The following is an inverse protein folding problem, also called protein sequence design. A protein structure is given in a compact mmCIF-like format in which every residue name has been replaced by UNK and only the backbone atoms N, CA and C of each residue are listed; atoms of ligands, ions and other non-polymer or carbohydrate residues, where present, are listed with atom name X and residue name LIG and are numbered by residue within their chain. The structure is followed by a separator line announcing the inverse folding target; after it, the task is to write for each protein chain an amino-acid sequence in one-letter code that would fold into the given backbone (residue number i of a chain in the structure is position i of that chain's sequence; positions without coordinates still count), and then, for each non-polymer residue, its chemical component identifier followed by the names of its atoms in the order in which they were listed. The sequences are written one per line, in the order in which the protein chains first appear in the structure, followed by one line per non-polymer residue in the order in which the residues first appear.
data_IF_928684187580
#
_entry.id   IF_928684187580
#
_cell.length_a   1.000
_cell.length_b   1.000
_cell.length_c   1.000
_cell.angle_alpha   90.00
_cell.angle_beta   90.00
_cell.angle_gamma   90.00
#
_symmetry.space_group_name_H-M   'P 1'
#
loop_
_entity.id
_entity.type
_entity.pdbx_description
1 polymer ?
#
# COMPACT_ATOMS: atom_id res chain seq x y z
N UNK A 1 -43.92 -15.06 47.08
CA UNK A 1 -42.45 -14.95 46.40
C UNK A 1 -42.84 -14.41 44.47
N UNK A 2 -42.06 -13.51 44.83
CA UNK A 2 -41.96 -12.81 43.13
C UNK A 2 -40.85 -12.95 42.57
N UNK A 3 -40.58 -13.20 41.56
CA UNK A 3 -38.71 -13.38 40.64
C UNK A 3 -39.13 -12.39 39.59
N UNK A 4 -38.63 -11.27 39.53
CA UNK A 4 -38.29 -10.52 38.37
C UNK A 4 -36.91 -11.47 37.53
N UNK A 5 -37.69 -11.70 36.24
CA UNK A 5 -36.67 -11.81 35.64
C UNK A 5 -36.10 -10.47 34.71
N UNK A 6 -35.23 -10.38 34.79
CA UNK A 6 -34.09 -9.19 33.98
C UNK A 6 -33.44 -9.54 32.52
N UNK A 7 -34.01 -9.28 31.54
CA UNK A 7 -33.49 -9.69 30.38
C UNK A 7 -32.38 -8.65 29.89
N UNK A 8 -30.79 -9.21 29.99
CA UNK A 8 -30.12 -8.49 29.25
C UNK A 8 -30.07 -8.58 27.59
N UNK A 9 -30.67 -7.70 27.50
CA UNK A 9 -30.13 -7.59 25.68
C UNK A 9 -28.91 -7.22 25.48
N UNK A 10 -28.28 -7.86 24.17
CA UNK A 10 -27.02 -8.08 23.94
C UNK A 10 -26.82 -7.37 23.21
N UNK A 11 -26.60 -6.32 22.70
CA UNK A 11 -26.36 -5.08 21.56
C UNK A 11 -24.95 -5.99 20.50
N UNK A 12 -25.41 -6.94 19.64
CA UNK A 12 -24.23 -6.86 18.51
C UNK A 12 -23.77 -5.84 17.83
N UNK A 13 -22.82 -5.16 18.22
CA UNK A 13 -22.34 -3.76 17.35
C UNK A 13 -21.86 -4.85 15.95
N UNK A 14 -22.47 -4.72 14.60
CA UNK A 14 -21.94 -5.10 13.44
C UNK A 14 -20.90 -4.21 13.00
N UNK A 15 -19.66 -4.30 13.07
CA UNK A 15 -18.79 -3.73 12.20
C UNK A 15 -19.27 -3.84 10.98
N UNK A 16 -19.07 -2.99 10.54
CA UNK A 16 -19.21 -2.70 8.32
C UNK A 16 -17.50 -3.08 8.57
N UNK A 17 -17.72 -3.80 7.31
CA UNK A 17 -16.49 -4.17 6.90
C UNK A 17 -15.79 -3.28 6.23
N UNK A 18 -14.61 -3.31 6.97
CA UNK A 18 -13.40 -1.90 5.72
C UNK A 18 -13.39 -2.79 4.92
N UNK A 19 -13.67 -2.00 3.53
CA UNK A 19 -13.89 -2.71 2.45
C UNK A 19 -11.58 -2.38 2.02
N UNK A 20 -11.04 -3.53 2.50
CA UNK A 20 -9.69 -3.43 1.75
C UNK A 20 -9.48 -3.04 0.51
N UNK A 21 -8.37 -1.71 0.82
CA UNK A 21 -7.87 -1.35 -0.53
C UNK A 21 -7.90 -2.76 -1.77
N UNK A 22 -8.30 -2.87 -2.94
CA UNK A 22 -8.25 -3.54 -3.40
C UNK A 22 -6.78 -3.83 -3.94
N UNK A 23 -5.79 -2.81 -3.97
CA UNK A 23 -4.43 -2.88 -4.40
C UNK A 23 -3.79 -3.40 -3.11
N UNK A 24 -4.03 -3.35 -2.38
CA UNK A 24 -2.83 -3.80 -0.81
C UNK A 24 -2.50 -4.97 -0.70
N UNK A 25 -1.21 -4.61 -1.05
CA UNK A 25 -0.76 -6.15 -0.81
C UNK A 25 0.65 -6.06 -1.54
N UNK A 26 1.37 -7.84 -1.96
CA UNK A 26 2.75 -7.48 -2.11
C UNK A 26 3.03 -8.10 -3.97
N UNK A 27 3.15 -7.02 -4.79
CA UNK A 27 2.73 -7.39 -6.37
C UNK A 27 4.49 -7.71 -6.88
N UNK A 28 4.28 -8.67 -7.78
CA UNK A 28 5.46 -9.26 -8.24
C UNK A 28 5.86 -8.74 -9.98
N UNK A 29 6.81 -8.39 -10.21
CA UNK A 29 6.65 -8.35 -11.55
C UNK A 29 7.91 -9.43 -12.31
N UNK A 30 7.53 -9.50 -13.37
CA UNK A 30 8.13 -11.00 -14.11
C UNK A 30 9.43 -10.95 -14.25
N UNK A 31 10.04 -9.82 -14.01
CA UNK A 31 11.87 -10.03 -14.23
C UNK A 31 12.46 -9.78 -12.51
N UNK A 32 11.62 -10.49 -12.04
CA UNK A 32 11.98 -10.66 -10.58
C UNK A 32 12.12 -9.36 -9.05
N UNK A 33 11.33 -7.71 -9.80
CA UNK A 33 10.95 -6.78 -8.80
C UNK A 33 9.68 -7.03 -7.84
N UNK A 34 9.60 -6.71 -6.67
CA UNK A 34 8.84 -6.55 -5.76
C UNK A 34 8.34 -5.09 -5.82
N UNK A 35 7.08 -5.33 -5.51
CA UNK A 35 6.29 -4.22 -5.01
C UNK A 35 5.25 -4.70 -4.13
N UNK A 36 5.14 -3.30 -2.78
CA UNK A 36 4.79 -3.25 -1.38
C UNK A 36 3.67 -2.20 -2.30
N UNK A 37 2.41 -2.47 -2.08
CA UNK A 37 1.40 -1.45 -1.96
C UNK A 37 0.56 -1.72 -0.40
N UNK A 38 0.92 -0.33 0.59
CA UNK A 38 0.07 0.00 1.41
C UNK A 38 -0.96 1.36 1.54
N UNK A 39 -1.30 1.33 2.26
CA UNK A 39 -2.26 2.82 1.89
C UNK A 39 -2.13 3.86 2.00
N UNK A 40 -0.68 4.20 2.57
CA UNK A 40 -0.35 5.51 2.44
C UNK A 40 1.24 5.39 1.70
N UNK A 41 1.62 4.39 1.63
CA UNK A 41 3.42 3.92 1.37
C UNK A 41 3.56 2.65 0.07
N UNK A 42 4.22 2.70 -0.51
CA UNK A 42 4.76 1.95 -1.99
C UNK A 42 5.97 2.22 -1.70
N UNK A 43 6.47 0.37 -1.78
CA UNK A 43 7.97 0.58 -1.77
C UNK A 43 7.77 -0.44 -3.18
N UNK A 44 9.21 -0.38 -3.72
CA UNK A 44 9.70 -1.21 -4.82
C UNK A 44 10.85 -1.76 -4.71
N UNK A 45 12.09 -2.09 -3.78
CA UNK A 45 12.87 -2.72 -3.24
C UNK A 45 13.19 -2.42 -1.83
N UNK A 46 14.46 -2.68 -1.14
CA UNK A 46 15.00 -2.91 0.33
C UNK A 46 15.41 -1.00 0.26
N UNK A 47 15.37 -0.57 -0.81
CA UNK A 47 15.83 0.81 -0.45
C UNK A 47 15.07 2.33 -1.10
N UNK A 48 13.79 2.06 -1.53
CA UNK A 48 12.75 2.60 -2.14
C UNK A 48 11.55 2.47 -1.31
N UNK A 49 11.26 3.65 -1.17
CA UNK A 49 10.01 4.04 -0.21
C UNK A 49 9.42 5.25 -0.73
N UNK A 50 7.80 5.52 -1.55
CA UNK A 50 7.11 6.35 -2.04
C UNK A 50 6.01 6.49 -0.84
N UNK A 51 5.88 8.01 -0.39
CA UNK A 51 4.83 8.07 0.20
C UNK A 51 3.50 8.66 -0.63
N UNK A 52 2.16 8.21 -0.73
CA UNK A 52 1.10 8.46 -1.19
C UNK A 52 0.07 9.49 -0.60
N UNK A 53 0.14 10.54 -1.65
CA UNK A 53 -0.78 12.03 -0.66
C UNK A 53 -2.10 11.96 -1.23
N UNK A 54 -2.33 10.91 -1.92
CA UNK A 54 -3.89 11.26 -2.16
C UNK A 54 -3.88 9.47 -1.56
N UNK A 55 -5.30 8.92 -0.60
CA UNK A 55 -5.33 8.32 0.40
C UNK A 55 -6.63 7.61 -0.07
N UNK A 56 -7.48 8.48 -1.17
CA UNK A 56 -8.50 7.96 -1.35
C UNK A 56 -8.47 6.70 -1.98
N UNK A 57 -9.32 5.59 -1.20
CA UNK A 57 -9.29 4.46 -1.15
C UNK A 57 -9.61 3.74 -3.23
N UNK A 58 -8.76 3.49 -3.46
CA UNK A 58 -9.16 3.05 -5.26
C UNK A 58 -10.66 2.25 -5.43
N UNK A 59 -11.20 2.56 -6.58
CA UNK A 59 -12.28 1.74 -6.73
C UNK A 59 -12.17 0.47 -7.71
N UNK A 60 -12.69 -0.64 -7.63
CA UNK A 60 -12.30 -1.51 -8.43
C UNK A 60 -12.68 -1.34 -9.79
N UNK A 61 -11.85 -1.55 -10.57
CA UNK A 61 -11.67 -1.88 -11.93
C UNK A 61 -11.67 -0.36 -12.92
N UNK A 62 -11.26 0.85 -11.99
CA UNK A 62 -10.86 1.91 -12.42
C UNK A 62 -9.09 2.21 -12.18
N UNK A 63 -8.99 3.14 -12.95
CA UNK A 63 -7.46 3.77 -13.01
C UNK A 63 -7.82 4.51 -11.91
N UNK A 64 -6.35 4.24 -10.70
CA UNK A 64 -6.11 5.31 -9.92
C UNK A 64 -5.37 6.10 -9.70
N UNK A 65 -5.15 7.19 -9.57
CA UNK A 65 -3.94 7.69 -10.13
C UNK A 65 -3.52 8.86 -8.46
N UNK A 66 -2.46 9.35 -7.83
CA UNK A 66 -1.48 9.83 -6.45
C UNK A 66 -0.51 10.19 -7.04
N UNK A 67 -0.14 11.76 -6.94
CA UNK A 67 0.65 12.62 -6.34
C UNK A 67 1.84 11.42 -5.21
N UNK A 68 2.86 11.19 -5.62
CA UNK A 68 3.83 10.62 -4.86
C UNK A 68 5.28 11.26 -4.17
N UNK A 69 5.88 11.02 -3.05
CA UNK A 69 7.06 11.38 -2.77
C UNK A 69 7.91 10.12 -2.86
N UNK A 70 9.04 9.91 -3.43
CA UNK A 70 10.09 9.17 -3.20
C UNK A 70 11.05 9.07 -2.56
N UNK A 71 11.76 8.06 -1.68
CA UNK A 71 12.96 9.04 -0.77
C UNK A 71 13.73 7.21 -0.75
N UNK A 72 14.64 7.51 -1.20
CA UNK A 72 15.97 6.08 -0.79
C UNK A 72 16.06 5.84 0.37
N UNK A 73 15.87 4.89 1.14
CA UNK A 73 16.28 4.78 2.48
C UNK A 73 17.80 3.94 2.67
N UNK A 74 18.50 4.13 3.26
CA UNK A 74 19.35 3.54 3.99
C UNK A 74 20.02 3.24 5.58
N UNK A 75 20.30 2.11 5.78
CA UNK A 75 20.95 1.76 7.03
C UNK A 75 21.85 2.78 7.19
N UNK A 76 22.21 3.09 8.02
CA UNK A 76 23.55 3.96 8.27
C UNK A 76 24.30 3.45 9.49
N UNK A 77 23.32 2.96 10.84
CA UNK A 77 23.85 2.09 11.84
C UNK A 77 22.85 1.51 12.47
N UNK A 78 23.33 0.73 13.08
CA UNK A 78 22.52 -0.65 14.14
C UNK A 78 23.15 -0.21 15.40
N UNK A 79 22.11 0.33 16.33
CA UNK A 79 23.17 1.11 17.83
C UNK A 79 22.73 -0.59 18.94
N UNK A 80 23.71 0.35 19.89
CA UNK A 80 23.84 -1.29 20.87
C UNK A 80 22.58 -1.74 21.40
N UNK A 81 21.31 -0.50 21.39
CA UNK A 81 20.03 -0.91 21.54
C UNK A 81 19.10 -1.43 20.86
N UNK A 82 19.44 -1.59 19.74
CA UNK A 82 18.59 -2.67 18.82
C UNK A 82 18.36 -1.28 18.04
N UNK A 83 17.92 -0.08 18.05
CA UNK A 83 17.75 1.13 17.09
C UNK A 83 18.36 1.14 16.35
N UNK A 84 17.64 1.73 14.83
CA UNK A 84 18.25 1.84 13.52
C UNK A 84 18.22 2.86 13.21
N UNK A 85 19.70 3.97 12.79
CA UNK A 85 19.73 4.98 12.27
C UNK A 85 19.24 4.54 10.59
N UNK A 86 18.78 5.44 10.18
CA UNK A 86 18.86 5.64 8.96
C UNK A 86 19.15 6.90 8.51
N UNK A 87 19.33 7.05 7.03
CA UNK A 87 19.96 7.93 6.24
C UNK A 87 18.68 8.40 5.04
N UNK A 88 18.23 9.16 4.55
CA UNK A 88 17.31 9.64 3.64
C UNK A 88 17.45 10.54 2.66
N UNK A 89 17.39 9.86 1.07
CA UNK A 89 17.82 10.57 0.27
C UNK A 89 16.53 11.10 -0.40
N UNK A 90 15.95 12.48 -0.77
CA UNK A 90 14.79 12.55 -1.60
C UNK A 90 14.91 12.12 -3.00
N UNK A 91 14.38 11.44 -3.72
CA UNK A 91 14.04 11.41 -5.68
C UNK A 91 13.05 12.39 -5.94
N UNK A 92 13.85 12.63 -6.81
CA UNK A 92 13.21 14.16 -7.74
C UNK A 92 12.12 13.34 -8.70
N UNK A 93 12.15 12.59 -9.22
CA UNK A 93 11.01 11.91 -9.76
C UNK A 93 10.97 10.09 -9.28
N UNK A 94 10.00 9.03 -9.63
CA UNK A 94 8.69 9.93 -10.10
C UNK A 94 7.82 11.24 -8.93
N UNK A 95 6.74 11.73 -9.62
CA UNK A 95 5.96 12.11 -8.77
C UNK A 95 4.66 12.00 -9.05
N UNK A 96 3.90 11.06 -9.80
CA UNK A 96 2.86 10.12 -10.05
C UNK A 96 2.83 9.06 -10.40
N UNK A 97 1.55 8.11 -9.63
CA UNK A 97 1.68 6.98 -9.68
C UNK A 97 0.51 7.25 -10.51
N UNK A 98 0.31 5.70 -11.56
CA UNK A 98 -1.32 5.27 -11.88
C UNK A 98 -1.57 3.80 -11.51
N UNK A 99 -2.28 3.40 -10.80
CA UNK A 99 -2.70 1.99 -10.99
C UNK A 99 -3.39 1.75 -11.63
N UNK A 100 -3.68 0.71 -12.68
CA UNK A 100 -4.80 0.11 -13.96
C UNK A 100 -5.15 -1.14 -13.32
N UNK A 101 -6.04 -1.78 -12.92
CA UNK A 101 -6.39 -2.92 -13.01
C UNK A 101 -6.56 -3.54 -14.87
N UNK A 102 -5.86 -4.44 -14.52
CA UNK A 102 -5.54 -5.34 -16.29
C UNK A 102 -6.67 -6.56 -15.44
N UNK A 103 -5.89 -7.42 -14.55
CA UNK A 103 -6.62 -8.64 -14.51
C UNK A 103 -7.28 -8.82 -12.98
N UNK A 104 -7.64 -9.72 -12.49
CA UNK A 104 -8.06 -9.98 -10.92
C UNK A 104 -6.91 -10.10 -9.91
N UNK A 105 -5.94 -10.45 -10.78
CA UNK A 105 -4.29 -10.69 -9.79
C UNK A 105 -3.45 -9.96 -10.76
N UNK A 106 -3.49 -8.87 -11.70
CA UNK A 106 -3.09 -8.20 -12.20
C UNK A 106 -3.00 -6.52 -12.71
N UNK A 107 -1.67 -5.72 -11.93
CA UNK A 107 -2.00 -4.35 -12.41
C UNK A 107 -0.64 -3.63 -13.07
N UNK A 108 -1.34 -3.06 -14.05
CA UNK A 108 -0.21 -2.18 -14.47
C UNK A 108 0.00 -0.70 -13.73
N UNK A 109 1.50 -0.36 -13.73
CA UNK A 109 1.69 0.44 -12.74
C UNK A 109 2.33 1.54 -13.67
N UNK A 110 1.87 3.15 -13.72
CA UNK A 110 2.83 3.96 -14.67
C UNK A 110 3.34 4.88 -13.51
N UNK A 111 4.42 5.24 -13.72
CA UNK A 111 4.86 6.25 -12.63
C UNK A 111 5.29 7.74 -13.02
N UNK A 112 4.72 7.94 -14.27
CA UNK A 112 4.55 9.29 -14.26
C UNK A 112 6.00 9.58 -15.84
N UNK A 113 6.13 8.58 -15.89
CA UNK A 113 7.95 8.60 -16.35
C UNK A 113 7.35 8.82 -17.82
N UNK A 114 7.83 8.43 -18.94
CA UNK A 114 8.14 8.20 -20.38
C UNK A 114 8.43 6.77 -20.88
N UNK A 115 8.28 5.96 -20.20
CA UNK A 115 8.14 4.51 -20.47
C UNK A 115 7.04 3.92 -20.14
N UNK A 116 6.56 2.76 -20.90
CA UNK A 116 5.41 1.87 -21.00
C UNK A 116 5.29 1.42 -19.44
N UNK A 117 3.78 1.45 -19.22
CA UNK A 117 3.46 0.99 -17.84
C UNK A 117 4.19 -0.35 -17.58
N UNK A 118 4.37 -0.62 -16.07
CA UNK A 118 4.86 -2.25 -15.84
C UNK A 118 3.57 -2.94 -15.48
N UNK A 119 4.05 -4.27 -15.43
CA UNK A 119 2.69 -4.84 -14.80
C UNK A 119 3.25 -6.07 -13.95
N UNK A 120 2.68 -5.93 -13.09
CA UNK A 120 2.58 -6.79 -11.82
C UNK A 120 1.78 -7.65 -11.75
N UNK A 121 1.91 -8.87 -11.11
CA UNK A 121 1.02 -10.06 -10.86
C UNK A 121 0.83 -9.79 -9.08
N UNK A 122 0.36 -10.25 -8.64
CA UNK A 122 -0.17 -10.64 -7.18
C UNK A 122 1.18 -11.84 -7.07
N UNK A 123 2.01 -11.67 -5.86
CA UNK A 123 2.76 -12.04 -5.22
C UNK A 123 2.09 -13.66 -4.69
N UNK A 124 2.51 -14.72 -5.20
CA UNK A 124 2.09 -16.33 -4.74
C UNK A 124 2.14 -16.55 -3.21
#
# INVERSE_FOLDING_TARGET
MSWAAGGIAAAIFAGAPVLANPFQGQWCHPVGAIMFLETEELGFNDHTICSIENTGAPELNTDWTSPIACRHVYIREINPDGSVERFETPMHRPTTITLRPVAPDQIAVDLGSAAPPAIYHRCE
#
